data_IF_964054625793
#
_entry.id   IF_964054625793
#
_cell.length_a   1.000
_cell.length_b   1.000
_cell.length_c   1.000
_cell.angle_alpha   90.00
_cell.angle_beta   90.00
_cell.angle_gamma   90.00
#
_symmetry.space_group_name_H-M   'P 1'
#
loop_
_entity.id
_entity.type
_entity.pdbx_description
1 polymer ?
#
# COMPACT_ATOMS: atom_id res chain seq x y z
N UNK A 1 2.23 10.07 14.95
CA UNK A 1 1.59 9.72 14.02
C UNK A 1 2.50 8.39 13.76
N UNK A 2 1.88 7.13 13.57
CA UNK A 2 2.66 6.06 13.93
C UNK A 2 3.11 5.81 12.06
N UNK A 3 4.51 4.69 12.10
CA UNK A 3 4.53 4.55 10.86
C UNK A 3 4.63 3.43 10.24
N UNK A 4 3.93 2.56 8.79
CA UNK A 4 3.29 1.25 8.41
C UNK A 4 5.10 1.64 7.12
N UNK A 5 5.53 0.73 6.72
CA UNK A 5 5.74 0.25 5.63
C UNK A 5 5.49 -1.18 4.91
N UNK A 6 4.51 -0.70 4.00
CA UNK A 6 4.37 -1.82 3.01
C UNK A 6 5.48 -2.45 2.41
N UNK A 7 6.10 -3.56 1.89
CA UNK A 7 6.83 -4.08 1.09
C UNK A 7 5.79 -5.05 0.23
N UNK A 8 6.03 -4.83 -0.75
CA UNK A 8 5.19 -6.21 -1.78
C UNK A 8 5.71 -6.31 -3.24
N UNK A 9 5.52 -7.10 -4.13
CA UNK A 9 6.06 -7.19 -5.59
C UNK A 9 5.09 -6.76 -6.40
N UNK A 10 3.63 -5.96 -5.85
CA UNK A 10 2.66 -5.61 -6.98
C UNK A 10 1.95 -4.24 -6.14
N UNK A 11 1.35 -3.83 -6.95
CA UNK A 11 0.50 -2.80 -6.08
C UNK A 11 0.09 -1.72 -7.69
N UNK A 12 -1.13 -1.30 -7.52
CA UNK A 12 -1.87 -0.64 -8.77
C UNK A 12 -1.83 0.52 -7.95
N UNK A 13 -1.31 1.48 -9.53
CA UNK A 13 -1.83 1.23 -10.82
C UNK A 13 -0.61 0.74 -11.68
N UNK A 14 0.64 0.63 -10.90
CA UNK A 14 2.12 0.39 -11.25
C UNK A 14 2.27 -0.93 -12.13
N UNK A 15 2.12 -2.23 -11.35
CA UNK A 15 1.88 -3.45 -11.85
C UNK A 15 0.82 -4.18 -11.18
N UNK A 16 0.17 -5.12 -11.65
CA UNK A 16 -1.05 -6.04 -11.65
C UNK A 16 -0.58 -7.66 -11.30
N UNK A 17 -0.13 -8.64 -11.22
CA UNK A 17 -0.63 -10.20 -11.67
C UNK A 17 -1.40 -10.58 -11.39
N UNK A 18 -1.91 -10.19 -9.90
CA UNK A 18 -3.52 -10.96 -9.27
C UNK A 18 -3.87 -9.52 -8.10
N UNK A 19 -4.44 -10.41 -7.23
CA UNK A 19 -5.21 -9.79 -6.20
C UNK A 19 -4.59 -8.83 -4.89
N UNK A 20 -2.77 -9.53 -4.79
CA UNK A 20 -1.97 -8.63 -4.32
C UNK A 20 -1.93 -7.32 -4.58
N UNK A 21 -1.67 -6.98 -6.00
CA UNK A 21 -1.91 -5.72 -6.22
C UNK A 21 -2.91 -4.70 -6.03
N UNK A 22 -4.39 -5.21 -5.77
CA UNK A 22 -5.31 -4.83 -5.40
C UNK A 22 -5.33 -4.48 -4.04
N UNK A 23 -5.03 -5.03 -3.49
CA UNK A 23 -4.82 -4.86 -2.09
C UNK A 23 -4.22 -3.80 -1.41
N UNK A 24 -2.81 -3.65 -1.58
CA UNK A 24 -1.73 -3.56 -1.88
C UNK A 24 -2.03 -1.94 -2.21
N UNK A 25 -2.73 -1.24 -3.51
CA UNK A 25 -3.33 -0.28 -4.04
C UNK A 25 -4.17 0.67 -3.24
N UNK A 26 -5.08 -0.50 -2.16
CA UNK A 26 -6.51 -0.03 -1.68
C UNK A 26 -6.37 0.03 -0.19
N UNK A 27 -5.86 -1.18 0.81
CA UNK A 27 -6.02 -0.96 1.99
C UNK A 27 -4.92 -0.08 2.51
N UNK A 28 -3.92 0.59 2.13
CA UNK A 28 -3.03 1.68 2.55
C UNK A 28 -3.79 3.07 2.44
N UNK A 29 -4.56 3.12 1.76
CA UNK A 29 -5.83 4.54 1.82
C UNK A 29 -6.76 4.57 2.65
N UNK A 30 -7.27 3.63 3.07
CA UNK A 30 -8.28 3.51 4.03
C UNK A 30 -7.61 3.74 5.58
N UNK A 31 -6.62 4.08 5.53
CA UNK A 31 -5.91 4.29 7.11
C UNK A 31 -6.47 5.49 7.40
N UNK A 32 -6.43 6.55 9.03
CA UNK A 32 -6.54 7.70 9.44
C UNK A 32 -5.04 8.21 8.92
N UNK A 33 -5.32 9.14 8.15
CA UNK A 33 -3.97 10.02 7.80
C UNK A 33 -3.18 10.95 9.34
N UNK A 34 -4.49 11.11 9.97
CA UNK A 34 -4.33 12.36 10.97
C UNK A 34 -3.17 10.95 11.85
N UNK A 35 -3.27 9.56 12.03
CA UNK A 35 -2.30 8.97 13.07
C UNK A 35 -1.65 8.09 12.03
N UNK A 36 -1.42 8.09 11.34
CA UNK A 36 -0.53 7.27 10.26
C UNK A 36 -0.17 7.65 9.27
N UNK A 37 1.47 7.38 8.97
CA UNK A 37 2.61 7.85 7.89
C UNK A 37 1.97 6.35 7.30
N UNK A 38 1.33 6.35 5.81
CA UNK A 38 1.78 4.73 5.36
C UNK A 38 2.30 4.69 4.07
N UNK A 39 2.98 3.91 3.53
CA UNK A 39 4.37 4.21 2.48
C UNK A 39 4.19 2.57 2.03
N UNK A 40 3.89 2.20 0.67
CA UNK A 40 3.69 1.08 -0.07
C UNK A 40 5.97 1.46 -1.01
N UNK A 41 6.26 0.16 -1.23
CA UNK A 41 7.31 0.25 -1.71
C UNK A 41 7.36 -0.99 -2.58
N UNK A 42 7.83 -0.85 -3.88
CA UNK A 42 7.65 -1.89 -4.70
C UNK A 42 8.90 -2.02 -5.45
N UNK A 43 9.21 -3.15 -6.14
CA UNK A 43 10.40 -2.99 -7.37
C UNK A 43 10.25 -2.52 -8.56
#
# INVERSE_FOLDING_TARGET
MKKILFAASECVPFVKTGGLADVCGALPKGFNKDEWDVRVVIP
#
